data_IF_639688664950
#
_entry.id   IF_639688664950
#
_cell.length_a   1.000
_cell.length_b   1.000
_cell.length_c   1.000
_cell.angle_alpha   90.00
_cell.angle_beta   90.00
_cell.angle_gamma   90.00
#
_symmetry.space_group_name_H-M   'P 1'
#
loop_
_entity.id
_entity.type
_entity.pdbx_description
1 polymer ?
#
# COMPACT_ATOMS: atom_id res chain seq x y z
N UNK A 1 -0.16 10.95 -7.91
CA UNK A 1 1.15 11.29 -6.34
C UNK A 1 1.01 12.65 -6.02
N UNK A 2 1.29 12.66 -4.57
CA UNK A 2 1.56 13.77 -3.44
C UNK A 2 3.17 13.54 -3.00
N UNK A 3 3.41 14.93 -2.44
CA UNK A 3 4.19 14.88 -1.94
C UNK A 3 3.77 14.99 0.03
N UNK A 4 5.15 14.12 0.70
CA UNK A 4 4.21 14.29 2.44
C UNK A 4 5.38 14.39 3.05
N UNK A 5 5.32 15.05 4.24
CA UNK A 5 6.79 14.98 5.47
C UNK A 5 6.00 13.54 6.32
N UNK A 6 7.43 13.09 6.18
CA UNK A 6 7.73 11.92 7.08
C UNK A 6 7.78 12.35 8.69
N UNK A 7 6.88 13.35 9.64
CA UNK A 7 6.41 13.66 10.67
C UNK A 7 7.92 13.23 11.42
N UNK A 8 8.23 12.43 11.66
CA UNK A 8 9.68 11.88 12.80
C UNK A 8 10.96 12.33 12.35
N UNK A 9 11.12 12.32 11.10
CA UNK A 9 12.45 12.78 10.08
C UNK A 9 12.35 14.13 9.36
N UNK A 10 11.53 14.63 9.22
CA UNK A 10 11.35 16.42 8.52
C UNK A 10 11.68 15.75 7.11
N UNK A 11 11.55 14.30 6.89
CA UNK A 11 11.81 14.29 5.09
C UNK A 11 11.06 14.15 4.45
N UNK A 12 11.13 14.92 3.00
CA UNK A 12 9.80 14.79 2.18
C UNK A 12 10.05 13.84 1.41
N UNK A 13 8.46 12.73 1.09
CA UNK A 13 8.17 11.47 0.73
C UNK A 13 7.62 12.06 -0.75
N UNK A 14 7.30 10.71 -1.06
CA UNK A 14 6.12 10.70 -2.03
C UNK A 14 5.05 9.58 -2.05
N UNK A 15 3.54 10.23 -1.90
CA UNK A 15 3.10 8.86 -2.06
C UNK A 15 2.43 8.72 -3.67
N UNK A 16 2.39 7.30 -3.65
CA UNK A 16 2.08 6.94 -4.17
C UNK A 16 0.25 6.78 -4.71
N UNK A 17 0.13 5.76 -5.62
CA UNK A 17 -1.33 5.24 -5.84
C UNK A 17 -1.97 3.88 -5.52
N UNK A 18 -0.89 3.59 -4.59
CA UNK A 18 -1.26 1.93 -4.23
C UNK A 18 -0.83 2.01 -2.57
N UNK A 19 -1.49 1.07 -2.18
CA UNK A 19 -1.01 0.56 -0.43
C UNK A 19 -0.45 -0.77 -0.26
N UNK A 20 0.00 -1.20 0.64
CA UNK A 20 1.46 -2.37 0.85
C UNK A 20 0.34 -2.85 2.12
N UNK A 21 0.18 -4.03 1.90
CA UNK A 21 -0.03 -5.52 3.24
C UNK A 21 0.72 -5.92 3.50
N UNK A 22 0.40 -6.49 4.34
CA UNK A 22 1.70 -7.06 5.53
C UNK A 22 0.73 -8.17 5.61
N UNK A 23 1.46 -9.65 6.26
CA UNK A 23 0.93 -10.50 6.74
C UNK A 23 -0.44 -11.19 6.25
N UNK A 24 -0.19 -11.01 5.06
CA UNK A 24 -1.66 -11.13 3.75
C UNK A 24 -1.20 -12.37 2.98
N UNK A 25 -2.38 -13.61 2.68
CA UNK A 25 -2.01 -14.07 1.36
C UNK A 25 -2.47 -13.86 0.30
N UNK A 26 -2.28 -14.43 -0.91
CA UNK A 26 -2.45 -13.87 -2.22
C UNK A 26 -4.03 -13.79 -2.10
N UNK A 27 -4.70 -15.20 -1.67
CA UNK A 27 -5.96 -15.22 -1.76
C UNK A 27 -6.62 -14.19 -1.19
N UNK A 28 -6.47 -13.43 -0.07
CA UNK A 28 -6.98 -12.78 0.87
C UNK A 28 -6.84 -11.64 0.18
N UNK A 29 -5.60 -11.11 -0.86
CA UNK A 29 -5.72 -9.91 -1.60
C UNK A 29 -5.95 -10.21 -2.52
N UNK A 30 -6.45 -11.11 -3.45
CA UNK A 30 -7.23 -10.89 -4.67
C UNK A 30 -8.91 -10.55 -3.80
N UNK A 31 -9.34 -11.10 -2.82
CA UNK A 31 -10.95 -10.82 -2.48
C UNK A 31 -10.68 -9.37 -2.44
N UNK A 32 -10.20 -8.69 -1.43
CA UNK A 32 -9.69 -7.40 -1.05
C UNK A 32 -9.30 -6.90 -2.29
N UNK A 33 -8.77 -6.61 -3.22
CA UNK A 33 -8.99 -5.65 -4.40
C UNK A 33 -9.87 -5.90 -5.19
N UNK A 34 -10.33 -6.69 -5.34
CA UNK A 34 -11.83 -6.74 -6.05
C UNK A 34 -13.28 -6.10 -5.16
N UNK A 35 -13.17 -6.30 -4.01
CA UNK A 35 -14.12 -5.57 -3.02
C UNK A 35 -13.65 -4.10 -3.15
N UNK A 36 -12.49 -3.44 -2.94
CA UNK A 36 -12.27 -2.11 -3.02
C UNK A 36 -12.04 -1.64 -4.56
N UNK A 37 -12.03 -2.28 -5.22
CA UNK A 37 -12.22 -2.02 -6.83
C UNK A 37 -10.81 -1.43 -7.16
N UNK A 38 -9.64 -2.03 -6.30
CA UNK A 38 -7.87 -2.24 -6.69
C UNK A 38 -7.69 -3.12 -7.83
N UNK A 39 -6.03 -3.22 -8.31
CA UNK A 39 -5.87 -3.96 -9.08
C UNK A 39 -4.46 -4.41 -8.46
N UNK A 40 -4.54 -5.98 -8.02
CA UNK A 40 -3.70 -6.82 -7.62
C UNK A 40 -2.30 -6.76 -8.09
N UNK A 41 -1.47 -5.87 -8.05
CA UNK A 41 0.19 -5.62 -8.64
C UNK A 41 1.13 -6.73 -7.97
N UNK A 42 1.17 -6.85 -7.23
CA UNK A 42 1.66 -8.10 -6.14
C UNK A 42 1.30 -8.56 -5.19
N UNK A 43 1.55 -10.07 -4.94
CA UNK A 43 1.23 -10.77 -3.72
C UNK A 43 2.34 -11.91 -3.54
N UNK A 44 3.06 -12.31 -2.88
CA UNK A 44 4.25 -12.86 -1.71
C UNK A 44 3.28 -14.04 -1.05
N UNK A 45 3.44 -14.95 -1.14
CA UNK A 45 3.39 -16.19 0.04
C UNK A 45 4.38 -16.96 0.69
N UNK A 46 5.47 -16.36 0.20
CA UNK A 46 6.62 -16.53 1.14
C UNK A 46 6.86 -15.70 2.34
N UNK A 47 6.75 -14.07 1.79
CA UNK A 47 6.84 -12.77 2.74
C UNK A 47 5.76 -12.12 3.37
N UNK A 48 4.29 -12.84 2.94
CA UNK A 48 2.87 -12.50 2.75
C UNK A 48 2.88 -10.59 2.55
N UNK A 49 3.88 -10.43 2.03
CA UNK A 49 3.59 -8.66 1.18
C UNK A 49 2.57 -9.01 0.25
N UNK A 50 1.92 -7.50 0.24
CA UNK A 50 0.93 -7.82 -0.84
C UNK A 50 1.32 -5.79 -1.43
N UNK A 51 0.69 -5.86 -2.34
CA UNK A 51 0.30 -4.42 -3.25
C UNK A 51 -0.55 -4.38 -4.09
N UNK A 52 -1.60 -3.46 -3.73
CA UNK A 52 -2.98 -2.90 -4.41
C UNK A 52 -3.00 -1.81 -4.97
N UNK A 53 -3.12 -1.57 -6.17
CA UNK A 53 -2.92 -0.12 -7.21
C UNK A 53 -4.71 0.24 -7.30
N UNK A 54 -4.53 1.37 -6.91
CA UNK A 54 -5.72 2.27 -7.35
C UNK A 54 -5.54 3.41 -8.21
N UNK A 55 -6.50 3.96 -8.88
CA UNK A 55 -6.63 5.05 -9.73
C UNK A 55 -6.35 5.95 -9.38
N UNK A 56 -6.25 6.53 -7.97
CA UNK A 56 -6.09 8.30 -7.38
C UNK A 56 -5.36 7.76 -6.04
N UNK A 57 -4.72 8.38 -5.43
CA UNK A 57 -3.75 8.73 -4.47
C UNK A 57 -5.06 8.75 -2.80
N UNK A 58 -6.11 9.59 -3.40
CA UNK A 58 -7.31 9.78 -2.21
C UNK A 58 -8.06 8.35 -2.38
N UNK A 59 -8.36 7.46 -3.08
CA UNK A 59 -8.74 6.36 -2.97
C UNK A 59 -7.99 5.36 -2.33
N UNK A 60 -6.65 5.49 -2.36
CA UNK A 60 -5.78 4.42 -2.09
C UNK A 60 -5.19 5.05 -0.29
N UNK A 61 -5.73 6.07 0.10
CA UNK A 61 -5.68 6.74 1.57
C UNK A 61 -6.84 6.19 2.44
N UNK A 62 -8.28 6.63 1.15
CA UNK A 62 -9.06 6.09 1.88
C UNK A 62 -9.27 4.52 1.88
N UNK A 63 -8.98 3.58 1.25
CA UNK A 63 -8.82 2.40 1.40
C UNK A 63 -8.10 1.75 2.50
N UNK A 64 -6.91 2.30 2.87
CA UNK A 64 -5.87 2.10 4.19
C UNK A 64 -7.02 2.14 5.03
N UNK A 65 -7.84 3.55 5.51
CA UNK A 65 -8.63 3.58 6.58
C UNK A 65 -9.33 2.24 6.38
N UNK A 66 -10.24 2.67 5.39
CA UNK A 66 -11.52 1.24 5.53
C UNK A 66 -10.99 -0.24 5.49
N UNK A 67 -9.96 -0.55 5.08
CA UNK A 67 -8.98 -2.10 5.56
C UNK A 67 -8.58 -2.21 6.83
N UNK A 68 -8.37 -1.01 7.58
CA UNK A 68 -7.71 -1.09 9.01
C UNK A 68 -8.50 -2.41 9.68
N UNK A 69 -7.76 -3.37 10.38
CA UNK A 69 -8.22 -4.34 11.37
C UNK A 69 -8.89 -5.28 10.26
N UNK A 70 -8.80 -5.69 9.31
CA UNK A 70 -9.61 -6.27 8.46
C UNK A 70 -8.64 -8.09 8.81
N UNK A 71 -9.65 -8.89 8.58
CA UNK A 71 -9.48 -10.31 9.11
C UNK A 71 -8.40 -10.53 8.39
N UNK A 72 -7.33 -11.45 8.34
CA UNK A 72 -6.43 -11.80 7.70
C UNK A 72 -5.50 -10.68 6.66
N UNK A 73 -5.17 -9.37 7.37
CA UNK A 73 -4.16 -8.47 7.33
C UNK A 73 -3.55 -8.06 8.37
N UNK A 74 -2.07 -7.85 8.49
CA UNK A 74 -1.60 -7.42 9.81
C UNK A 74 -1.40 -6.11 9.71
N UNK A 75 -0.37 -5.38 8.58
CA UNK A 75 -0.45 -3.85 8.80
C UNK A 75 -1.07 -3.48 7.26
N UNK A 76 -1.07 -2.46 6.95
CA UNK A 76 -1.45 -1.38 5.71
C UNK A 76 -0.92 0.14 5.80
N UNK A 77 -0.60 0.07 4.67
CA UNK A 77 0.24 1.68 4.88
C UNK A 77 0.09 1.64 3.18
N UNK A 78 0.08 3.18 3.10
CA UNK A 78 0.11 3.52 1.66
C UNK A 78 1.65 3.52 1.39
N UNK A 79 1.53 3.59 0.22
CA UNK A 79 2.76 3.39 -1.28
C UNK A 79 3.66 4.81 -0.67
N UNK A 80 5.24 4.42 -0.29
CA UNK A 80 5.87 6.03 -0.37
C UNK A 80 7.06 5.44 -1.34
N UNK A 81 6.85 6.27 -2.07
CA UNK A 81 7.85 5.72 -3.79
C UNK A 81 8.93 6.77 -2.76
N UNK A 82 9.96 5.90 -2.88
CA UNK A 82 11.82 5.97 -2.13
C UNK A 82 12.34 6.59 -3.74
N UNK A 83 12.54 7.56 -3.65
CA UNK A 83 13.48 7.92 -4.57
C UNK A 83 14.74 7.13 -4.37
N UNK A 84 14.54 6.64 -5.63
CA UNK A 84 16.02 5.09 -5.87
C UNK A 84 17.40 6.64 -5.88
N UNK A 85 18.09 6.14 -4.37
CA UNK A 85 19.63 7.27 -4.07
C UNK A 85 19.74 6.56 -5.43
N UNK A 86 20.39 7.84 -5.87
CA UNK A 86 21.41 8.12 -7.07
C UNK A 86 22.49 7.51 -6.10
N UNK A 87 23.10 6.37 -6.49
CA UNK A 87 24.10 5.56 -6.59
C UNK A 87 25.23 6.73 -7.26
N UNK A 88 25.71 7.18 -6.74
CA UNK A 88 26.97 8.35 -7.29
C UNK A 88 28.01 7.08 -7.34
#
# INVERSE_FOLDING_TARGET
MAAAIETRTGQLTLLGTSIKLFDTTPAVARALATRTGGKLIYASDIDGSVMIGYGSLATALDTCKQLQGSKGVGAIMPEVIQRAAQLL
#
